data_IF_794380960402
#
_entry.id   IF_794380960402
#
_cell.length_a   1.000
_cell.length_b   1.000
_cell.length_c   1.000
_cell.angle_alpha   90.00
_cell.angle_beta   90.00
_cell.angle_gamma   90.00
#
_symmetry.space_group_name_H-M   'P 1'
#
loop_
_entity.id
_entity.type
_entity.pdbx_description
1 polymer ?
#
# COMPACT_ATOMS: atom_id res chain seq x y z
N UNK A 1 5.59 -32.27 -1.64
CA UNK A 1 4.39 -31.73 -2.17
C UNK A 1 2.92 -31.85 -1.19
N UNK A 2 2.01 -31.16 -1.07
CA UNK A 2 0.61 -31.41 -0.34
C UNK A 2 -0.49 -31.70 -0.96
N UNK A 3 -0.78 -33.01 -0.95
CA UNK A 3 -2.08 -33.41 -2.05
C UNK A 3 -3.07 -32.97 -1.78
N UNK A 4 -3.53 -31.84 -0.66
CA UNK A 4 -4.56 -30.90 -0.61
C UNK A 4 -4.91 -29.65 -1.66
N UNK A 5 -5.90 -30.35 -2.47
CA UNK A 5 -5.80 -29.07 -4.06
C UNK A 5 -6.82 -28.68 -4.44
N UNK A 6 -7.14 -27.54 -5.16
CA UNK A 6 -8.17 -26.75 -5.73
C UNK A 6 -8.74 -27.65 -6.48
N UNK A 7 -10.16 -28.07 -6.35
CA UNK A 7 -11.13 -29.04 -7.11
C UNK A 7 -12.14 -28.14 -7.81
N UNK A 8 -12.89 -28.20 -8.90
CA UNK A 8 -14.22 -27.38 -9.43
C UNK A 8 -13.79 -26.35 -10.05
N UNK A 9 -12.15 -26.24 -10.85
CA UNK A 9 -11.85 -25.18 -11.74
C UNK A 9 -10.93 -24.46 -11.11
N UNK A 10 -10.65 -24.53 -9.58
CA UNK A 10 -10.11 -23.37 -8.86
C UNK A 10 -8.96 -23.59 -8.81
N UNK A 11 -8.29 -24.65 -9.28
CA UNK A 11 -6.19 -24.16 -9.83
C UNK A 11 -6.16 -22.68 -10.62
N UNK A 12 -7.17 -21.97 -11.15
CA UNK A 12 -7.29 -20.88 -11.97
C UNK A 12 -6.98 -19.85 -11.26
N UNK A 13 -7.38 -19.58 -9.90
CA UNK A 13 -7.18 -19.02 -8.85
C UNK A 13 -6.25 -19.05 -7.66
N UNK A 14 -6.79 -20.40 -7.36
CA UNK A 14 -5.46 -20.76 -5.85
C UNK A 14 -4.69 -21.74 -5.95
N UNK A 15 -4.15 -21.75 -5.27
CA UNK A 15 -2.75 -22.45 -4.72
C UNK A 15 -3.65 -23.76 -4.42
N UNK A 16 -2.44 -25.04 -4.25
CA UNK A 16 -2.92 -25.98 -2.99
C UNK A 16 -2.15 -25.69 -1.86
N UNK A 17 -2.62 -26.08 -1.12
CA UNK A 17 -2.48 -26.23 1.00
C UNK A 17 -1.18 -26.16 0.57
N UNK A 18 -0.55 -24.87 1.44
CA UNK A 18 1.27 -24.78 1.71
C UNK A 18 0.77 -24.29 3.40
N UNK A 19 2.71 -23.58 3.30
CA UNK A 19 2.51 -23.11 4.53
C UNK A 19 1.58 -21.73 4.54
N UNK A 20 1.60 -21.19 3.16
CA UNK A 20 1.34 -19.67 3.25
C UNK A 20 -0.07 -19.55 3.94
N UNK A 21 -0.84 -21.05 3.06
CA UNK A 21 -2.30 -21.10 3.78
C UNK A 21 -2.69 -20.75 5.20
N UNK A 22 -1.05 -20.47 6.11
CA UNK A 22 -1.71 -20.79 7.42
C UNK A 22 -0.80 -19.02 7.95
N UNK A 23 -0.38 -18.57 7.19
CA UNK A 23 0.34 -17.41 7.38
C UNK A 23 -0.91 -16.21 6.85
N UNK A 24 -0.27 -14.62 7.74
CA UNK A 24 -0.66 -13.94 7.27
C UNK A 24 0.37 -12.69 6.62
N UNK A 25 0.25 -12.42 5.76
CA UNK A 25 1.08 -11.10 5.23
C UNK A 25 0.77 -9.84 5.55
N UNK A 26 1.64 -9.53 6.29
CA UNK A 26 1.65 -8.23 6.71
C UNK A 26 2.65 -7.06 5.87
N UNK A 27 2.17 -5.93 5.83
CA UNK A 27 2.94 -4.49 4.66
C UNK A 27 3.38 -3.49 5.49
N UNK A 28 4.64 -3.32 5.53
CA UNK A 28 5.43 -1.65 6.58
C UNK A 28 5.92 -1.05 5.22
N UNK A 29 5.53 0.07 5.47
CA UNK A 29 6.13 1.26 4.76
C UNK A 29 6.96 2.57 5.75
N UNK A 30 7.92 2.54 5.38
CA UNK A 30 8.77 4.01 5.70
C UNK A 30 9.26 4.80 4.72
N UNK A 31 9.30 5.96 4.89
CA UNK A 31 9.52 6.80 3.41
C UNK A 31 10.23 7.97 4.06
N UNK A 32 11.28 8.24 3.48
CA UNK A 32 12.54 8.98 4.05
C UNK A 32 12.08 10.71 3.82
N UNK A 33 12.23 11.49 3.87
CA UNK A 33 12.49 13.02 3.97
C UNK A 33 12.00 13.65 2.37
N UNK A 34 13.66 13.32 1.76
CA UNK A 34 13.49 13.23 0.17
C UNK A 34 12.32 12.40 -0.47
N UNK A 35 12.18 10.96 -0.28
CA UNK A 35 10.88 10.21 -0.71
C UNK A 35 9.98 11.10 -0.27
N UNK A 36 9.35 11.77 0.40
CA UNK A 36 8.13 12.32 0.82
C UNK A 36 8.18 13.63 -0.09
N UNK A 37 8.49 13.92 -0.31
CA UNK A 37 9.15 15.24 -1.40
C UNK A 37 9.10 14.73 -2.68
N UNK A 38 9.18 13.84 -2.94
CA UNK A 38 9.10 13.68 -4.93
C UNK A 38 7.78 13.03 -4.76
N UNK A 39 7.42 12.15 -4.00
CA UNK A 39 6.26 11.75 -4.11
C UNK A 39 4.86 12.28 -3.46
N UNK A 40 5.04 13.31 -2.54
CA UNK A 40 3.72 13.86 -2.02
C UNK A 40 3.21 14.88 -3.03
N UNK A 41 3.67 15.67 -4.40
CA UNK A 41 2.57 16.01 -4.84
C UNK A 41 1.85 15.53 -5.87
N UNK A 42 2.44 14.30 -6.43
CA UNK A 42 0.97 13.33 -6.76
C UNK A 42 0.18 13.30 -5.46
N UNK A 43 0.54 12.77 -4.45
CA UNK A 43 -0.61 12.23 -3.21
C UNK A 43 -1.32 13.38 -3.07
N UNK A 44 -1.10 14.88 -3.13
CA UNK A 44 -2.28 15.89 -2.93
C UNK A 44 -2.97 15.47 -4.49
N UNK A 45 -2.19 15.64 -5.76
CA UNK A 45 -3.27 15.60 -6.87
C UNK A 45 -4.16 14.50 -6.56
N UNK A 46 -3.94 13.59 -6.48
CA UNK A 46 -4.96 11.96 -6.08
C UNK A 46 -6.02 12.30 -4.94
N UNK A 47 -5.66 13.00 -4.13
CA UNK A 47 -6.23 13.10 -2.83
C UNK A 47 -7.42 14.09 -3.23
N UNK A 48 -7.37 15.42 -3.64
CA UNK A 48 -7.96 16.08 -4.44
C UNK A 48 -9.11 15.66 -5.49
N UNK A 49 -8.45 14.83 -6.45
CA UNK A 49 -8.81 14.57 -7.20
C UNK A 49 -10.55 13.44 -6.79
N UNK A 50 -9.84 12.85 -5.91
CA UNK A 50 -11.02 11.96 -4.98
C UNK A 50 -11.84 12.52 -3.60
N UNK A 51 -11.33 13.75 -3.60
CA UNK A 51 -12.27 14.86 -2.80
C UNK A 51 -11.60 14.20 -0.99
N UNK A 52 -10.77 13.73 -1.26
CA UNK A 52 -10.44 13.28 0.21
C UNK A 52 -9.07 14.43 0.91
N UNK A 53 -9.89 15.37 1.50
CA UNK A 53 -9.18 16.98 2.19
C UNK A 53 -8.31 16.38 3.28
N UNK A 54 -8.21 15.27 3.95
CA UNK A 54 -7.80 14.90 5.03
C UNK A 54 -6.62 14.26 4.97
N UNK A 55 -6.75 13.52 3.56
CA UNK A 55 -5.14 12.97 3.12
C UNK A 55 -4.31 13.65 2.51
N UNK A 56 -5.22 14.89 1.94
CA UNK A 56 -4.52 15.66 0.87
C UNK A 56 -3.70 16.44 1.85
N UNK A 57 -3.89 17.08 3.26
CA UNK A 57 -4.06 18.05 4.25
C UNK A 57 -2.89 17.06 5.33
N UNK A 58 -2.62 15.61 5.28
CA UNK A 58 -2.01 15.36 6.22
C UNK A 58 -0.23 15.36 5.47
N UNK A 59 -0.62 15.02 4.00
CA UNK A 59 0.80 15.50 3.08
C UNK A 59 1.50 16.48 3.10
N UNK A 60 0.24 18.02 3.05
CA UNK A 60 0.58 19.44 2.75
C UNK A 60 1.29 19.44 4.04
N UNK A 61 1.00 19.28 5.54
CA UNK A 61 1.32 19.69 6.56
C UNK A 61 3.02 19.28 7.00
N UNK A 62 3.12 17.71 6.04
CA UNK A 62 4.71 17.32 6.31
C UNK A 62 5.40 18.04 5.34
N UNK A 63 5.35 18.27 3.95
CA UNK A 63 6.18 19.37 3.17
C UNK A 63 6.34 20.29 3.28
N UNK A 64 5.13 21.02 4.20
CA UNK A 64 5.47 22.41 4.75
C UNK A 64 6.53 22.04 5.54
N UNK A 65 6.75 21.22 7.28
CA UNK A 65 7.29 21.41 8.37
C UNK A 65 8.63 20.96 7.43
N UNK A 66 9.38 20.26 5.97
CA UNK A 66 10.36 19.81 5.66
C UNK A 66 10.88 21.52 5.17
N UNK A 67 10.06 22.19 4.28
CA UNK A 67 10.78 23.33 3.83
C UNK A 67 10.81 24.62 4.64
N UNK A 68 10.40 24.46 6.06
CA UNK A 68 10.95 25.61 7.19
C UNK A 68 12.13 25.45 7.89
N UNK A 69 13.00 24.71 7.28
CA UNK A 69 14.50 24.70 7.84
C UNK A 69 15.21 24.87 6.98
#
# INVERSE_FOLDING_TARGET
TNHTLPTNGFAKQYSGVNLDSFMKSITFQKISEAGIQAIGPAIETMAAAEGLQAHKNAVSLRLKSIGNE
#
